data_IF_980818209042
#
_entry.id   IF_980818209042
#
_cell.length_a   1.000
_cell.length_b   1.000
_cell.length_c   1.000
_cell.angle_alpha   90.00
_cell.angle_beta   90.00
_cell.angle_gamma   90.00
#
_symmetry.space_group_name_H-M   'P 1'
#
loop_
_entity.id
_entity.type
_entity.pdbx_description
1 polymer ?
#
# COMPACT_ATOMS: atom_id res chain seq x y z
N UNK A 1 -2.87 -4.61 4.84
CA UNK A 1 -3.44 -5.38 3.78
C UNK A 1 -2.58 -6.23 2.99
N UNK A 2 -1.73 -6.30 2.03
CA UNK A 2 -1.12 -7.70 1.27
C UNK A 2 -1.57 -8.81 2.48
N UNK A 3 -0.98 -8.89 3.54
CA UNK A 3 -0.85 -9.80 4.47
C UNK A 3 -2.09 -10.90 4.52
N UNK A 4 -3.23 -10.01 4.64
CA UNK A 4 -4.45 -10.69 4.92
C UNK A 4 -5.18 -11.04 3.65
N UNK A 5 -5.03 -10.55 2.70
CA UNK A 5 -5.49 -10.84 1.29
C UNK A 5 -4.72 -12.02 0.70
N UNK A 6 -3.38 -12.20 1.74
CA UNK A 6 -2.61 -13.57 1.42
C UNK A 6 -3.32 -14.62 2.38
N UNK A 7 -3.57 -14.62 3.87
CA UNK A 7 -4.68 -15.29 4.56
C UNK A 7 -5.69 -15.86 3.72
N UNK A 8 -6.57 -14.79 3.37
CA UNK A 8 -7.69 -15.06 2.81
C UNK A 8 -7.64 -15.79 1.64
N UNK A 9 -6.68 -16.06 0.71
CA UNK A 9 -6.27 -16.47 -0.47
C UNK A 9 -6.64 -15.80 -1.34
N UNK A 10 -7.29 -14.76 -1.74
CA UNK A 10 -7.84 -14.29 -2.69
C UNK A 10 -6.74 -14.30 -4.02
N UNK A 11 -7.73 -13.82 -5.42
CA UNK A 11 -6.70 -14.10 -6.31
C UNK A 11 -5.40 -13.21 -6.33
N UNK A 12 -5.32 -11.09 -5.86
CA UNK A 12 -4.66 -10.38 -5.59
C UNK A 12 -3.68 -11.28 -4.47
N UNK A 13 -4.00 -11.94 -3.50
CA UNK A 13 -3.04 -12.37 -2.23
C UNK A 13 -2.25 -13.50 -3.41
N UNK A 14 -2.62 -14.84 -3.58
CA UNK A 14 -2.32 -15.60 -4.48
C UNK A 14 -1.47 -14.83 -5.16
N UNK A 15 -1.30 -13.88 -5.92
CA UNK A 15 -0.33 -13.28 -6.93
C UNK A 15 0.67 -12.67 -6.26
N UNK A 16 0.62 -12.10 -5.24
CA UNK A 16 1.17 -11.45 -4.03
C UNK A 16 2.16 -12.23 -3.32
N UNK A 17 1.83 -13.44 -3.13
CA UNK A 17 2.23 -15.17 -2.03
C UNK A 17 3.44 -14.92 -3.05
N UNK A 18 3.02 -15.32 -4.42
CA UNK A 18 4.32 -15.95 -5.46
C UNK A 18 5.49 -14.88 -5.31
N UNK A 19 5.85 -13.33 -5.36
CA UNK A 19 6.92 -12.45 -5.68
C UNK A 19 7.43 -12.64 -4.03
N UNK A 20 6.53 -12.29 -3.02
CA UNK A 20 6.90 -12.47 -1.59
C UNK A 20 7.57 -13.88 -0.80
N UNK A 21 7.51 -15.10 -1.45
CA UNK A 21 7.58 -16.39 -1.08
C UNK A 21 9.41 -16.30 -2.29
N UNK A 22 9.65 -15.13 -2.71
CA UNK A 22 11.11 -15.46 -3.63
C UNK A 22 11.41 -14.09 -3.30
N UNK A 23 11.10 -13.55 -2.38
CA UNK A 23 12.20 -12.40 -1.69
C UNK A 23 12.19 -10.86 -2.43
N UNK A 24 11.25 -11.31 -3.34
CA UNK A 24 10.33 -10.14 -4.69
C UNK A 24 9.62 -9.07 -4.18
N UNK A 25 9.73 -7.65 -4.66
CA UNK A 25 9.12 -7.01 -3.71
C UNK A 25 7.76 -6.97 -5.31
N UNK A 26 6.53 -6.76 -4.66
CA UNK A 26 4.89 -7.21 -5.18
C UNK A 26 4.70 -5.88 -6.18
N UNK A 27 4.89 -6.65 -7.17
CA UNK A 27 4.82 -5.30 -8.16
C UNK A 27 3.56 -4.20 -8.07
N UNK A 28 4.25 -2.86 -7.78
CA UNK A 28 2.97 -1.61 -7.99
C UNK A 28 1.60 -1.56 -8.06
N UNK A 29 1.47 -1.80 -9.26
CA UNK A 29 0.28 -2.18 -10.11
C UNK A 29 -0.69 -2.99 -9.08
N UNK A 30 0.23 -3.86 -8.68
CA UNK A 30 -0.82 -5.16 -7.87
C UNK A 30 -1.01 -4.50 -6.67
N UNK A 31 -0.20 -3.85 -6.12
CA UNK A 31 -0.25 -2.77 -4.81
C UNK A 31 -1.54 -1.85 -4.97
N UNK A 32 -1.48 -1.06 -6.22
CA UNK A 32 -2.54 0.04 -6.59
C UNK A 32 -3.55 -0.99 -6.36
N UNK A 33 -3.70 -1.88 -7.30
CA UNK A 33 -5.57 -2.46 -7.28
C UNK A 33 -5.77 -2.88 -5.71
N UNK A 34 -4.73 -3.15 -4.83
CA UNK A 34 -5.41 -3.58 -3.53
C UNK A 34 -5.66 -2.47 -2.67
N UNK A 35 -4.81 -1.43 -2.72
CA UNK A 35 -5.53 -0.43 -2.29
C UNK A 35 -6.42 0.24 -2.72
N UNK A 36 -6.82 0.63 -3.80
CA UNK A 36 -8.23 0.52 -4.53
C UNK A 36 -9.59 -0.02 -3.42
N UNK A 37 -9.02 -1.38 -3.97
CA UNK A 37 -10.37 -2.44 -3.11
C UNK A 37 -10.50 -2.39 -1.96
N UNK A 38 -9.38 -1.79 -1.11
CA UNK A 38 -9.76 -1.52 0.30
C UNK A 38 -9.97 -0.13 0.47
N UNK A 39 -9.46 0.95 0.08
CA UNK A 39 -10.26 2.39 0.09
C UNK A 39 -11.75 2.40 0.01
N UNK A 40 -12.08 1.63 -1.51
CA UNK A 40 -13.44 1.30 -1.92
C UNK A 40 -14.42 0.84 -1.28
N UNK A 41 -13.90 -0.48 0.47
CA UNK A 41 -14.48 -0.89 0.98
C UNK A 41 -14.74 -0.13 2.27
N UNK A 42 -14.35 0.86 2.93
CA UNK A 42 -14.71 1.70 4.05
C UNK A 42 -15.90 2.80 3.57
N UNK A 43 -16.12 1.98 4.98
CA UNK A 43 -17.43 3.12 5.15
C UNK A 43 -17.75 4.31 4.56
N UNK A 44 -19.14 5.25 4.69
CA UNK A 44 -18.98 6.21 4.16
C UNK A 44 -18.90 7.36 5.18
N UNK A 45 -18.67 6.78 6.40
CA UNK A 45 -18.46 7.43 8.13
C UNK A 45 -16.85 7.97 7.88
N UNK A 46 -15.81 7.18 7.29
CA UNK A 46 -14.35 7.30 7.25
C UNK A 46 -14.23 8.63 6.94
N UNK A 47 -13.67 9.41 7.56
CA UNK A 47 -13.25 10.81 6.53
C UNK A 47 -11.56 10.57 6.21
N UNK A 48 -10.81 9.73 7.09
CA UNK A 48 -9.40 9.61 7.19
C UNK A 48 -8.43 8.59 7.09
N UNK A 49 -7.80 8.06 6.53
CA UNK A 49 -7.02 7.33 6.54
C UNK A 49 -5.49 6.93 6.53
N UNK A 50 -4.48 6.12 7.17
CA UNK A 50 -3.33 6.37 7.26
C UNK A 50 -2.89 5.31 6.68
N UNK A 51 -2.20 5.63 5.20
CA UNK A 51 -1.36 4.75 4.66
C UNK A 51 0.34 4.77 4.94
N UNK A 52 0.36 3.15 5.71
CA UNK A 52 1.62 2.88 6.43
C UNK A 52 2.78 2.37 5.29
N UNK A 53 3.87 3.10 4.97
CA UNK A 53 4.93 2.62 4.26
C UNK A 53 4.26 2.68 2.52
N UNK A 54 3.21 3.43 2.50
CA UNK A 54 2.93 3.72 0.68
C UNK A 54 2.26 5.32 0.92
N UNK A 55 2.96 6.18 0.17
CA UNK A 55 3.80 5.26 -1.52
C UNK A 55 5.15 5.30 -1.31
N UNK A 56 5.69 4.19 -1.68
CA UNK A 56 7.45 3.97 -1.85
C UNK A 56 7.81 3.95 -3.43
N UNK A 57 7.27 4.48 -4.00
CA UNK A 57 7.57 4.80 -5.90
C UNK A 57 7.16 6.45 -5.99
N UNK A 58 7.88 6.96 -7.01
CA UNK A 58 7.44 7.81 -7.86
C UNK A 58 5.71 7.72 -8.23
N UNK A 59 5.80 6.74 -9.28
CA UNK A 59 4.55 6.15 -9.46
C UNK A 59 3.23 5.88 -8.71
N UNK A 60 3.67 5.09 -7.75
CA UNK A 60 2.43 5.31 -6.54
C UNK A 60 2.35 6.54 -6.07
N UNK A 61 2.84 7.24 -5.77
CA UNK A 61 2.66 8.45 -5.79
C UNK A 61 1.74 9.11 -7.17
N UNK A 62 2.39 9.18 -7.63
CA UNK A 62 1.00 9.37 -8.98
C UNK A 62 -0.05 8.53 -8.85
N UNK A 63 0.19 7.73 -8.92
CA UNK A 63 -1.41 6.95 -8.79
C UNK A 63 -2.10 7.29 -7.86
N UNK A 64 -1.86 7.77 -6.61
CA UNK A 64 -2.62 8.26 -5.31
C UNK A 64 -2.91 9.30 -5.68
N UNK A 65 -2.57 10.13 -6.29
CA UNK A 65 -2.69 11.21 -6.15
C UNK A 65 -3.91 11.89 -7.53
N UNK A 66 -3.59 10.77 -8.28
CA UNK A 66 -4.98 10.98 -9.70
C UNK A 66 -6.19 9.83 -8.81
N UNK A 67 -6.35 9.17 -8.23
CA UNK A 67 -7.02 8.02 -8.56
C UNK A 67 -7.99 8.62 -7.52
N UNK A 68 -7.15 9.33 -6.28
CA UNK A 68 -7.76 9.54 -5.37
C UNK A 68 -7.70 11.19 -4.70
N UNK A 69 -6.59 12.02 -3.92
CA UNK A 69 -6.42 13.06 -3.82
C UNK A 69 -4.72 13.49 -3.25
N UNK A 70 -4.20 14.64 -3.78
CA UNK A 70 -2.90 14.70 -3.03
C UNK A 70 -3.22 14.27 -1.12
N UNK A 71 -2.41 13.41 -0.52
CA UNK A 71 -1.44 13.59 0.78
C UNK A 71 -2.23 14.40 1.75
N UNK A 72 -2.76 14.59 2.79
CA UNK A 72 -2.74 15.97 3.51
C UNK A 72 -1.54 15.88 4.56
N UNK A 73 -1.47 15.25 4.73
CA UNK A 73 0.21 14.68 5.76
C UNK A 73 0.78 14.08 4.91
N UNK A 74 2.22 14.57 5.45
CA UNK A 74 3.57 12.91 5.40
C UNK A 74 3.91 12.93 6.18
N UNK A 75 4.44 12.00 6.94
CA UNK A 75 5.11 11.48 8.33
C UNK A 75 6.70 11.14 7.71
N UNK A 76 7.40 11.53 7.73
CA UNK A 76 9.28 11.11 7.41
C UNK A 76 9.73 10.64 8.92
N UNK A 77 9.82 9.45 8.85
CA UNK A 77 10.71 9.42 10.21
C UNK A 77 12.20 8.72 9.37
N UNK A 78 13.53 10.22 10.09
CA UNK A 78 14.30 9.67 9.52
C UNK A 78 15.16 9.56 11.14
N UNK A 79 16.20 8.17 10.91
CA UNK A 79 16.58 8.08 12.44
C UNK A 79 17.91 7.84 11.68
N UNK A 80 18.84 8.38 12.25
CA UNK A 80 20.26 8.01 12.45
C UNK A 80 20.77 7.15 13.04
N UNK A 81 21.35 6.22 11.60
CA UNK A 81 22.13 4.88 11.70
C UNK A 81 23.49 4.82 13.07
N UNK A 82 24.11 5.87 12.96
CA UNK A 82 25.09 6.70 14.21
C UNK A 82 24.51 6.17 15.69
N UNK A 83 23.25 6.04 15.95
CA UNK A 83 22.62 6.10 17.25
C UNK A 83 22.36 4.42 17.31
N UNK A 84 22.65 3.37 16.63
CA UNK A 84 22.36 1.85 16.33
C UNK A 84 23.92 1.13 16.84
#
# INVERSE_FOLDING_TARGET
MIRKHIKQKTEIGKIAQQYIDQGLLVPSNIINQLLNYEITKLENNINTIILDGYPRTIDQLFYLINEFSNPYLTIFFDISLEKL
#
